data_IF_715941906903
#
_entry.id   IF_715941906903
#
_cell.length_a   1.000
_cell.length_b   1.000
_cell.length_c   1.000
_cell.angle_alpha   90.00
_cell.angle_beta   90.00
_cell.angle_gamma   90.00
#
_symmetry.space_group_name_H-M   'P 1'
#
loop_
_entity.id
_entity.type
_entity.pdbx_description
1 polymer ?
#
# COMPACT_ATOMS: atom_id res chain seq x y z
N UNK A 1 27.01 45.84 45.42
CA UNK A 1 25.59 44.83 44.86
C UNK A 1 25.31 44.90 43.85
N UNK A 2 25.16 45.74 42.96
CA UNK A 2 24.76 45.98 41.38
C UNK A 2 25.36 45.28 40.58
N UNK A 3 26.72 45.17 40.60
CA UNK A 3 28.00 44.26 39.90
C UNK A 3 27.58 42.74 39.53
N UNK A 4 26.80 42.42 40.82
CA UNK A 4 26.94 40.74 40.80
C UNK A 4 25.62 40.43 40.19
N UNK A 5 24.44 40.88 40.38
CA UNK A 5 23.22 41.15 39.94
C UNK A 5 23.28 40.85 38.13
N UNK A 6 24.27 42.05 37.49
CA UNK A 6 24.16 41.78 36.12
C UNK A 6 24.78 40.93 35.93
N UNK A 7 25.89 40.19 36.63
CA UNK A 7 26.43 39.12 36.14
C UNK A 7 25.64 37.77 36.12
N UNK A 8 24.43 37.63 37.03
CA UNK A 8 23.80 36.89 37.34
C UNK A 8 22.43 36.61 36.50
N UNK A 9 22.20 37.61 35.59
CA UNK A 9 21.21 37.89 34.39
C UNK A 9 21.74 38.01 33.24
N UNK A 10 23.33 38.16 32.92
CA UNK A 10 23.50 37.81 31.83
C UNK A 10 24.01 35.96 31.82
N UNK A 11 24.32 35.55 32.81
CA UNK A 11 24.37 34.01 32.62
C UNK A 11 22.67 33.05 32.28
N UNK A 12 22.37 33.51 33.33
CA UNK A 12 20.57 33.20 32.75
C UNK A 12 20.11 33.01 31.11
N UNK A 13 20.51 34.54 30.98
CA UNK A 13 20.40 35.01 29.12
C UNK A 13 20.84 34.23 28.58
N UNK A 14 22.29 33.67 28.66
CA UNK A 14 22.89 32.39 27.89
C UNK A 14 22.63 31.42 28.20
N UNK A 15 21.81 31.20 29.67
CA UNK A 15 21.39 29.71 29.43
C UNK A 15 20.53 29.44 28.39
N UNK A 16 19.48 30.36 28.76
CA UNK A 16 18.07 30.42 28.21
C UNK A 16 18.45 29.86 26.57
N UNK A 17 19.13 30.72 25.78
CA UNK A 17 19.47 30.75 24.32
C UNK A 17 20.12 29.48 23.57
N UNK A 18 20.44 28.61 24.73
CA UNK A 18 20.63 27.71 24.25
C UNK A 18 19.83 25.85 23.71
N UNK A 19 18.80 25.81 24.43
CA UNK A 19 17.44 25.74 24.47
C UNK A 19 16.63 25.64 22.88
N UNK A 20 17.68 26.65 22.22
CA UNK A 20 17.05 26.65 21.01
C UNK A 20 17.18 25.96 19.81
N UNK A 21 18.22 25.09 20.05
CA UNK A 21 19.05 24.15 19.25
C UNK A 21 18.69 22.66 18.94
N UNK A 22 17.12 22.34 20.05
CA UNK A 22 16.84 21.29 19.82
C UNK A 22 15.90 20.87 18.93
N UNK A 23 15.95 22.17 17.74
CA UNK A 23 14.91 21.73 16.69
C UNK A 23 15.64 21.79 15.01
N UNK A 24 17.12 21.16 15.29
CA UNK A 24 17.68 21.23 14.08
C UNK A 24 17.18 20.34 13.31
N UNK A 25 16.93 19.90 11.87
CA UNK A 25 16.51 18.97 11.06
C UNK A 25 17.06 17.87 11.14
N UNK A 26 17.16 16.97 11.36
CA UNK A 26 17.40 15.93 10.65
C UNK A 26 18.33 15.43 9.66
N UNK A 27 19.30 15.04 9.73
CA UNK A 27 20.35 15.27 8.28
C UNK A 27 19.38 14.41 7.41
N UNK A 28 19.53 14.15 6.24
CA UNK A 28 18.51 13.58 5.56
C UNK A 28 19.29 11.97 5.19
N UNK A 29 20.48 11.51 5.52
CA UNK A 29 21.16 10.46 6.13
C UNK A 29 20.74 9.92 7.45
N UNK A 30 19.91 10.36 8.37
CA UNK A 30 19.47 9.93 9.85
C UNK A 30 17.78 9.64 9.34
N UNK A 31 17.38 10.44 8.20
CA UNK A 31 15.86 10.48 7.63
C UNK A 31 15.47 8.88 7.24
N UNK A 32 14.64 8.25 7.37
CA UNK A 32 13.85 6.78 7.19
C UNK A 32 14.23 7.11 5.29
N UNK A 33 14.71 5.95 4.21
CA UNK A 33 14.57 6.72 3.03
C UNK A 33 12.58 6.23 2.47
N UNK A 34 12.35 7.18 1.81
CA UNK A 34 11.12 6.82 1.16
C UNK A 34 10.65 6.08 0.94
N UNK A 35 10.14 4.70 1.93
CA UNK A 35 9.11 3.64 1.75
C UNK A 35 8.26 3.69 0.45
N UNK A 36 8.90 3.05 -0.84
CA UNK A 36 7.59 2.73 -2.67
C UNK A 36 7.01 1.61 -1.52
N UNK A 37 5.83 1.90 -1.79
CA UNK A 37 4.47 0.96 -1.63
C UNK A 37 4.60 0.34 -2.55
N UNK A 38 4.76 -0.82 -2.82
CA UNK A 38 4.44 -1.84 -3.81
C UNK A 38 2.68 -2.74 -3.66
N UNK A 39 1.70 -2.53 -4.73
CA UNK A 39 0.40 -2.55 -4.71
C UNK A 39 0.29 -3.62 -5.70
N UNK A 40 0.05 -4.70 -6.24
CA UNK A 40 -0.60 -5.91 -6.66
C UNK A 40 -2.45 -6.08 -6.42
N UNK A 41 -2.44 -5.74 -7.84
CA UNK A 41 -4.49 -5.57 -7.59
C UNK A 41 -4.49 -6.98 -8.90
N UNK A 42 -5.34 -7.80 -8.22
CA UNK A 42 -5.42 -8.94 -9.08
C UNK A 42 -7.28 -8.85 -9.21
N UNK A 43 -7.98 -8.87 -10.44
CA UNK A 43 -9.47 -8.74 -10.55
C UNK A 43 -9.38 -10.17 -11.96
N UNK A 44 -10.59 -10.42 -11.65
CA UNK A 44 -11.11 -11.40 -12.62
C UNK A 44 -12.73 -10.55 -13.25
N UNK A 45 -13.10 -10.89 -14.38
CA UNK A 45 -13.69 -9.91 -15.13
C UNK A 45 -13.01 -8.21 -15.04
N UNK A 46 -13.82 -7.57 -15.98
CA UNK A 46 -13.68 -6.29 -15.85
C UNK A 46 -15.69 -5.23 -16.17
N UNK A 47 -15.79 -5.54 -15.15
CA UNK A 47 -16.79 -4.58 -14.90
C UNK A 47 -16.68 -3.19 -14.47
N UNK A 48 -18.06 -2.23 -14.60
CA UNK A 48 -17.73 -0.96 -14.10
C UNK A 48 -17.45 -0.68 -12.34
N UNK A 49 -18.47 -1.74 -11.62
CA UNK A 49 -18.57 -1.74 -10.40
C UNK A 49 -17.11 -2.25 -9.59
N UNK A 50 -16.42 -3.07 -10.73
CA UNK A 50 -14.72 -3.58 -10.00
C UNK A 50 -13.93 -1.83 -9.86
N UNK A 51 -14.07 -0.94 -11.25
CA UNK A 51 -13.80 -0.21 -11.47
C UNK A 51 -13.40 1.18 -10.66
N UNK A 52 -15.06 1.49 -9.95
CA UNK A 52 -15.18 2.00 -9.16
C UNK A 52 -14.65 1.60 -7.39
N UNK A 53 -14.71 0.65 -7.43
CA UNK A 53 -14.19 -0.29 -6.04
C UNK A 53 -12.49 0.38 -6.54
N UNK A 54 -11.46 0.21 -7.64
CA UNK A 54 -10.50 0.19 -7.40
C UNK A 54 -10.37 1.54 -7.26
N UNK A 55 -10.77 2.61 -8.06
CA UNK A 55 -10.77 4.15 -8.37
C UNK A 55 -10.90 5.17 -6.29
N UNK A 56 -11.79 3.90 -5.99
CA UNK A 56 -12.46 4.44 -4.53
C UNK A 56 -11.40 4.36 -3.66
N UNK A 57 -10.24 2.72 -3.77
CA UNK A 57 -9.32 2.12 -2.90
C UNK A 57 -8.09 3.38 -3.54
N UNK A 58 -7.64 4.04 -4.88
CA UNK A 58 -6.61 4.83 -5.16
C UNK A 58 -6.90 6.07 -4.36
N UNK A 59 -7.57 6.27 -4.27
CA UNK A 59 -8.69 7.42 -3.73
C UNK A 59 -7.94 7.88 -2.40
N UNK A 60 -8.88 6.65 -1.90
CA UNK A 60 -8.85 6.25 -0.28
C UNK A 60 -7.21 6.38 0.38
N UNK A 61 -6.27 6.02 -1.05
CA UNK A 61 -4.73 5.76 -0.73
C UNK A 61 -4.22 7.18 -0.66
N UNK A 62 -4.55 8.06 -1.44
CA UNK A 62 -4.49 9.12 -1.76
C UNK A 62 -4.70 10.45 -0.93
N UNK A 63 -5.75 10.22 -0.38
CA UNK A 63 -6.20 11.38 1.08
C UNK A 63 -5.61 10.62 2.28
N UNK A 64 -4.76 9.64 2.26
CA UNK A 64 -3.36 9.01 3.17
C UNK A 64 -2.02 9.47 2.46
N UNK A 65 -1.73 10.16 1.47
CA UNK A 65 -0.68 10.50 1.48
C UNK A 65 -0.13 9.61 0.66
N UNK A 66 -0.60 8.35 0.16
CA UNK A 66 -0.13 7.14 -0.42
C UNK A 66 -0.22 7.30 -2.22
N UNK A 67 0.36 8.17 -2.74
CA UNK A 67 -0.12 8.74 -4.45
C UNK A 67 0.96 7.69 -5.37
N UNK A 68 0.06 7.46 -6.20
CA UNK A 68 0.45 6.38 -7.45
C UNK A 68 1.62 7.58 -8.37
N UNK A 69 2.77 6.72 -8.22
CA UNK A 69 4.03 7.34 -9.33
C UNK A 69 4.62 8.04 -8.47
N UNK A 70 4.67 8.32 -6.95
CA UNK A 70 5.07 9.46 -6.00
C UNK A 70 5.70 8.01 -5.16
N UNK A 71 5.06 8.07 -3.97
CA UNK A 71 5.33 6.63 -3.30
C UNK A 71 4.35 5.48 -3.42
N UNK A 72 4.15 5.18 -4.19
CA UNK A 72 3.48 4.04 -4.82
C UNK A 72 3.30 3.71 -5.65
N UNK A 73 3.73 1.94 -6.18
CA UNK A 73 3.91 1.53 -7.58
C UNK A 73 2.71 0.33 -7.36
N UNK A 74 2.09 0.52 -8.45
CA UNK A 74 0.58 -0.41 -8.38
C UNK A 74 1.11 -0.96 -9.95
N UNK A 75 0.28 -2.20 -10.07
CA UNK A 75 0.23 -3.70 -10.85
C UNK A 75 -1.05 -3.85 -11.06
N UNK A 76 -1.57 -3.87 -11.99
CA UNK A 76 -3.25 -4.38 -12.40
C UNK A 76 -2.99 -5.35 -13.17
N UNK A 77 -3.39 -6.76 -12.75
CA UNK A 77 -4.18 -7.82 -13.75
C UNK A 77 -5.05 -8.26 -13.62
N UNK A 78 -6.32 -7.73 -14.99
CA UNK A 78 -7.27 -8.44 -14.89
C UNK A 78 -7.55 -9.78 -15.71
N UNK A 79 -7.88 -10.49 -15.50
CA UNK A 79 -8.21 -11.71 -16.46
C UNK A 79 -9.90 -11.91 -16.82
N UNK A 80 -10.03 -11.64 -18.24
CA UNK A 80 -11.48 -11.71 -18.80
C UNK A 80 -11.71 -13.15 -18.67
N UNK A 81 -13.12 -13.31 -17.76
CA UNK A 81 -14.37 -14.40 -17.73
C UNK A 81 -15.50 -14.10 -19.07
N UNK A 82 -15.35 -14.91 -19.80
CA UNK A 82 -16.22 -14.66 -20.62
C UNK A 82 -17.59 -15.93 -20.04
N UNK A 83 -18.57 -15.00 -19.33
CA UNK A 83 -19.43 -16.07 -17.66
C UNK A 83 -20.27 -16.27 -19.32
N UNK A 84 -20.86 -15.73 -20.24
CA UNK A 84 -22.13 -15.68 -21.37
C UNK A 84 -21.56 -17.10 -22.23
N UNK A 85 -20.35 -17.70 -22.59
CA UNK A 85 -19.75 -19.31 -23.07
C UNK A 85 -18.94 -20.20 -22.33
N UNK A 86 -19.25 -19.58 -20.95
CA UNK A 86 -18.60 -20.56 -19.83
C UNK A 86 -19.06 -21.46 -19.13
N UNK A 87 -19.05 -23.01 -19.96
CA UNK A 87 -19.31 -24.26 -18.97
C UNK A 87 -18.05 -24.34 -18.12
N UNK A 88 -17.70 -25.76 -17.32
CA UNK A 88 -16.75 -26.19 -16.87
C UNK A 88 -15.60 -25.83 -16.73
N UNK A 89 -15.15 -25.65 -18.70
CA UNK A 89 -13.44 -25.53 -19.17
C UNK A 89 -13.60 -23.75 -18.79
N UNK A 90 -14.30 -23.00 -18.81
CA UNK A 90 -14.11 -21.43 -18.54
C UNK A 90 -13.54 -21.57 -16.90
N UNK A 91 -13.99 -22.03 -16.07
CA UNK A 91 -13.87 -22.31 -14.55
C UNK A 91 -12.37 -22.38 -14.32
N UNK A 92 -12.11 -23.70 -14.97
CA UNK A 92 -10.59 -24.05 -14.92
C UNK A 92 -10.30 -22.88 -15.87
N UNK A 93 -9.69 -22.71 -16.54
CA UNK A 93 -8.77 -21.91 -17.68
C UNK A 93 -8.68 -20.42 -16.47
N UNK A 94 -9.72 -20.17 -16.13
CA UNK A 94 -10.14 -18.77 -15.20
C UNK A 94 -9.21 -18.97 -14.08
N UNK A 95 -9.45 -20.40 -12.93
CA UNK A 95 -8.27 -20.95 -12.05
C UNK A 95 -7.06 -20.85 -12.15
N UNK A 96 -6.77 -21.61 -13.93
CA UNK A 96 -5.42 -21.87 -14.20
C UNK A 96 -4.54 -20.55 -13.96
N UNK A 97 -5.10 -19.54 -14.32
CA UNK A 97 -4.92 -18.17 -15.10
C UNK A 97 -4.67 -17.40 -13.56
N UNK A 98 -5.91 -17.12 -12.62
CA UNK A 98 -5.91 -16.97 -11.10
C UNK A 98 -4.69 -17.22 -10.46
N UNK A 99 -4.51 -18.74 -10.65
CA UNK A 99 -3.47 -19.42 -9.89
C UNK A 99 -2.10 -18.39 -10.66
N UNK A 100 -1.59 -18.78 -11.41
CA UNK A 100 -0.47 -17.97 -12.23
C UNK A 100 0.01 -17.17 -11.87
N UNK A 101 -1.18 -15.89 -11.86
CA UNK A 101 -0.25 -14.44 -11.38
C UNK A 101 -0.50 -14.59 -10.10
N UNK A 102 -1.18 -15.58 -9.41
CA UNK A 102 -1.00 -15.34 -7.88
C UNK A 102 0.07 -15.79 -7.44
N UNK A 103 1.29 -16.58 -8.36
CA UNK A 103 2.31 -17.33 -8.07
C UNK A 103 3.35 -15.83 -8.75
N UNK A 104 3.10 -15.56 -9.90
CA UNK A 104 4.02 -14.54 -10.43
C UNK A 104 4.06 -13.18 -9.08
N UNK A 105 3.06 -12.82 -8.46
CA UNK A 105 2.70 -12.04 -7.11
C UNK A 105 3.49 -12.02 -5.73
N UNK A 106 3.35 -13.60 -5.66
CA UNK A 106 4.46 -14.55 -4.65
C UNK A 106 5.97 -13.86 -4.93
N UNK A 107 5.85 -13.79 -5.95
CA UNK A 107 7.97 -14.03 -6.32
C UNK A 107 7.97 -12.20 -5.94
N UNK A 108 6.95 -11.86 -6.22
CA UNK A 108 7.45 -10.12 -6.57
C UNK A 108 7.31 -9.90 -5.12
N UNK A 109 6.93 -9.89 -4.32
CA UNK A 109 6.69 -9.83 -2.65
C UNK A 109 6.34 -8.42 -2.93
N UNK A 110 4.90 -8.01 -3.14
CA UNK A 110 4.36 -6.28 -3.08
C UNK A 110 4.37 -6.57 -1.49
N UNK A 111 3.83 -5.18 -0.88
CA UNK A 111 3.65 -4.83 0.35
C UNK A 111 2.39 -5.11 0.61
N UNK A 112 1.08 -5.39 -0.39
CA UNK A 112 -0.27 -5.43 -0.15
C UNK A 112 -0.58 -6.13 -1.52
N UNK A 113 -1.51 -6.86 -1.53
CA UNK A 113 -2.76 -7.31 -2.46
C UNK A 113 -3.95 -7.17 -2.43
N UNK A 114 -4.46 -6.73 -3.47
CA UNK A 114 -5.75 -6.02 -3.45
C UNK A 114 -6.50 -7.44 -4.84
N UNK A 115 -7.62 -8.02 -4.12
CA UNK A 115 -8.42 -9.25 -5.26
C UNK A 115 -9.57 -8.59 -5.73
N UNK A 116 -10.04 -8.00 -6.55
CA UNK A 116 -11.25 -7.98 -7.09
C UNK A 116 -12.39 -8.90 -7.65
N UNK A 117 -13.40 -9.11 -6.71
CA UNK A 117 -14.27 -10.10 -7.29
C UNK A 117 -13.81 -11.57 -6.65
N UNK A 118 -14.63 -12.23 -6.76
CA UNK A 118 -15.39 -13.88 -5.82
C UNK A 118 -14.00 -14.69 -6.18
N UNK A 119 -14.25 -15.03 -7.53
CA UNK A 119 -12.94 -15.67 -8.15
C UNK A 119 -12.02 -15.48 -8.19
N UNK A 120 -11.23 -14.32 -7.78
CA UNK A 120 -10.13 -13.51 -7.81
C UNK A 120 -9.35 -14.05 -6.76
N UNK A 121 -10.38 -13.51 -5.03
CA UNK A 121 -9.76 -14.12 -4.16
C UNK A 121 -10.20 -15.46 -3.64
N UNK A 122 -11.02 -16.07 -3.62
CA UNK A 122 -10.83 -17.52 -3.84
C UNK A 122 -9.92 -18.57 -4.33
N UNK A 123 -9.46 -18.01 -5.53
CA UNK A 123 -8.07 -18.94 -6.19
C UNK A 123 -6.73 -17.95 -5.55
N UNK A 124 -6.64 -17.07 -5.12
CA UNK A 124 -5.46 -16.10 -5.32
C UNK A 124 -4.85 -16.25 -3.54
N UNK A 125 -6.20 -16.45 -2.72
CA UNK A 125 -6.02 -16.13 -1.05
C UNK A 125 -4.73 -17.04 -0.85
N UNK A 126 -5.46 -17.99 -0.70
CA UNK A 126 -4.47 -19.26 -0.10
C UNK A 126 -2.98 -19.25 -0.29
N UNK A 127 -2.69 -18.74 -1.80
CA UNK A 127 -1.54 -18.83 -2.35
C UNK A 127 -0.29 -17.29 -1.42
N UNK A 128 -0.96 -15.92 -0.98
CA UNK A 128 -1.17 -15.11 -0.69
C UNK A 128 -0.57 -15.29 0.43
N UNK A 129 -1.63 -15.67 1.42
CA UNK A 129 -1.67 -16.24 2.65
C UNK A 129 -0.41 -17.63 3.53
N UNK A 130 -0.44 -18.30 2.57
CA UNK A 130 0.66 -19.02 2.78
C UNK A 130 2.24 -18.93 2.88
N UNK A 131 2.33 -17.09 1.79
CA UNK A 131 3.66 -16.31 1.65
C UNK A 131 3.75 -14.98 2.34
N UNK A 132 2.54 -15.39 3.16
CA UNK A 132 2.84 -13.90 4.67
C UNK A 132 2.69 -12.81 3.58
N UNK A 133 2.13 -12.89 2.47
CA UNK A 133 1.55 -11.53 2.16
C UNK A 133 0.15 -10.47 2.33
N UNK A 134 0.29 -9.33 2.93
CA UNK A 134 -1.02 -8.99 3.19
C UNK A 134 -1.97 -8.94 2.16
N UNK A 135 -3.83 -9.94 2.27
CA UNK A 135 -4.46 -9.53 1.37
C UNK A 135 -5.42 -8.39 1.90
N UNK A 136 -6.28 -7.64 0.89
CA UNK A 136 -7.57 -7.12 1.14
C UNK A 136 -8.03 -7.51 -0.07
N UNK A 137 -9.49 -7.55 -0.05
CA UNK A 137 -10.83 -8.33 -0.99
C UNK A 137 -12.15 -7.49 -1.03
N UNK A 138 -12.39 -6.91 -2.20
CA UNK A 138 -13.60 -6.41 -2.60
C UNK A 138 -14.57 -7.19 -3.44
N UNK A 139 -15.72 -6.55 -3.33
CA UNK A 139 -16.56 -7.43 -4.25
C UNK A 139 -16.78 -8.79 -4.37
N UNK A 140 -16.83 -9.22 -3.24
CA UNK A 140 -16.83 -10.53 -2.83
C UNK A 140 -17.85 -11.21 -2.25
N UNK A 141 -18.74 -11.68 -2.76
CA UNK A 141 -19.73 -12.47 -1.75
C UNK A 141 -19.80 -13.49 -1.08
N UNK A 142 -18.44 -14.49 -1.59
CA UNK A 142 -18.21 -15.59 -0.57
C UNK A 142 -16.64 -15.82 -0.41
N UNK A 143 -15.80 -14.97 0.43
CA UNK A 143 -14.14 -14.74 0.41
C UNK A 143 -13.37 -16.33 0.70
#
# INVERSE_FOLDING_TARGET
MMRSMFRVVFVAALAASMSCRAMETLPPSAMEEPHTYRIEVLQVTDIAPYQESLDGFIRSLGDNGIVLGQNLAMNRVSIASDVERGGFWNRLWVYLQVRSEAQRIVRARPDLVLTIGTSATKYARRALDDAQIPVVFTAVANP
#
